data_IF_517870088079
#
_entry.id   IF_517870088079
#
_cell.length_a   1.000
_cell.length_b   1.000
_cell.length_c   1.000
_cell.angle_alpha   90.00
_cell.angle_beta   90.00
_cell.angle_gamma   90.00
#
_symmetry.space_group_name_H-M   'P 1'
#
loop_
_entity.id
_entity.type
_entity.pdbx_description
1 polymer ?
#
# COMPACT_ATOMS: atom_id res chain seq x y z
N UNK A 1 80.77 5.37 -7.68
CA UNK A 1 81.27 6.46 -7.42
C UNK A 1 80.62 7.60 -8.19
N UNK A 2 81.04 8.34 -7.13
CA UNK A 2 80.20 9.99 -7.40
C UNK A 2 79.52 10.49 -8.61
N UNK A 3 78.13 10.69 -8.90
CA UNK A 3 77.83 12.85 -8.94
C UNK A 3 76.66 12.58 -9.53
N UNK A 4 75.30 13.55 -9.08
CA UNK A 4 75.48 14.94 -8.76
C UNK A 4 74.13 15.57 -10.15
N UNK A 5 73.36 16.09 -8.89
CA UNK A 5 72.72 17.39 -9.89
C UNK A 5 71.81 17.38 -11.07
N UNK A 6 70.61 17.26 -10.90
CA UNK A 6 69.74 18.92 -11.49
C UNK A 6 68.54 19.10 -10.75
N UNK A 7 68.63 20.53 -10.32
CA UNK A 7 66.91 20.73 -10.20
C UNK A 7 67.24 21.79 -11.24
N UNK A 8 65.79 21.59 -11.59
CA UNK A 8 65.53 23.04 -12.61
C UNK A 8 63.98 23.64 -11.70
N UNK A 9 64.23 24.51 -10.48
CA UNK A 9 63.27 25.43 -10.59
C UNK A 9 62.13 26.29 -12.19
N UNK A 10 61.39 26.22 -12.09
CA UNK A 10 60.58 27.30 -12.72
C UNK A 10 59.36 28.24 -11.71
N UNK A 11 60.10 29.06 -11.74
CA UNK A 11 58.92 30.51 -11.14
C UNK A 11 57.54 30.96 -11.28
N UNK A 12 56.70 31.70 -11.44
CA UNK A 12 55.81 31.65 -11.18
C UNK A 12 54.92 33.01 -12.66
N UNK A 13 53.94 32.79 -13.14
CA UNK A 13 53.65 33.42 -13.86
C UNK A 13 51.84 34.00 -13.23
N UNK A 14 52.18 35.20 -12.80
CA UNK A 14 50.78 36.51 -12.25
C UNK A 14 50.65 37.03 -13.45
N UNK A 15 49.20 37.24 -13.59
CA UNK A 15 48.25 39.22 -13.97
C UNK A 15 48.14 38.20 -15.62
N UNK A 16 47.08 38.65 -15.57
CA UNK A 16 45.66 39.57 -15.63
C UNK A 16 44.59 38.92 -15.66
N UNK A 17 43.93 39.62 -15.19
CA UNK A 17 42.10 40.00 -15.12
C UNK A 17 41.84 40.26 -16.61
N UNK A 18 40.79 39.72 -16.95
CA UNK A 18 39.56 40.31 -17.69
C UNK A 18 38.61 39.72 -17.46
N UNK A 19 37.83 40.61 -16.75
CA UNK A 19 36.10 40.42 -16.21
C UNK A 19 35.85 40.50 -17.57
N UNK A 20 34.72 39.60 -18.22
CA UNK A 20 33.37 40.44 -19.03
C UNK A 20 32.82 39.52 -19.68
N UNK A 21 31.79 39.13 -18.42
CA UNK A 21 30.29 39.05 -19.39
C UNK A 21 29.79 38.23 -19.92
N UNK A 22 29.60 36.87 -19.68
CA UNK A 22 28.37 36.11 -20.11
C UNK A 22 27.98 34.51 -19.18
N UNK A 23 27.82 34.93 -18.19
CA UNK A 23 26.77 34.32 -17.08
C UNK A 23 25.59 34.63 -17.32
N UNK A 24 25.12 34.78 -18.20
CA UNK A 24 23.31 35.24 -18.71
C UNK A 24 23.09 33.99 -19.92
N UNK A 25 23.08 32.74 -19.31
CA UNK A 25 22.16 32.19 -20.38
C UNK A 25 22.26 30.38 -19.25
N UNK A 26 21.30 30.38 -18.98
CA UNK A 26 21.19 28.50 -18.34
C UNK A 26 20.43 28.91 -17.09
N UNK A 27 20.15 29.45 -16.90
CA UNK A 27 18.71 29.64 -15.94
C UNK A 27 17.43 29.18 -17.01
N UNK A 28 17.48 28.27 -17.85
CA UNK A 28 16.39 27.63 -18.46
C UNK A 28 15.84 26.28 -17.57
N UNK A 29 15.06 26.43 -16.43
CA UNK A 29 14.06 25.72 -15.68
C UNK A 29 15.10 24.05 -15.79
N UNK A 30 15.16 23.64 -14.35
CA UNK A 30 14.64 23.20 -13.47
C UNK A 30 13.52 23.80 -12.85
N UNK A 31 12.52 22.67 -14.15
CA UNK A 31 11.02 23.07 -13.56
C UNK A 31 11.22 22.43 -12.16
N UNK A 32 10.45 23.02 -11.11
CA UNK A 32 10.89 22.14 -9.52
C UNK A 32 10.21 20.77 -9.96
N UNK A 33 10.85 19.62 -9.66
CA UNK A 33 10.50 18.24 -10.33
C UNK A 33 9.24 18.19 -10.05
N UNK A 34 8.43 18.88 -8.32
CA UNK A 34 6.82 19.10 -8.70
C UNK A 34 5.94 19.90 -9.82
N UNK A 35 6.35 20.17 -10.92
CA UNK A 35 6.00 20.92 -11.93
C UNK A 35 5.63 20.28 -13.17
N UNK A 36 6.33 18.87 -13.36
CA UNK A 36 6.27 18.24 -13.86
C UNK A 36 4.56 17.72 -13.90
N UNK A 37 4.38 17.32 -15.68
CA UNK A 37 2.79 16.94 -16.14
C UNK A 37 2.00 15.70 -15.31
N UNK A 38 3.07 14.96 -14.92
CA UNK A 38 3.02 13.62 -14.37
C UNK A 38 2.55 13.86 -12.79
N UNK A 39 3.20 14.47 -11.88
CA UNK A 39 3.16 15.22 -10.65
C UNK A 39 1.60 15.92 -10.74
N UNK A 40 1.33 16.78 -11.58
CA UNK A 40 0.43 17.30 -11.30
C UNK A 40 -1.12 16.65 -12.22
N UNK A 41 -1.08 15.76 -12.60
CA UNK A 41 -1.95 14.29 -12.96
C UNK A 41 -2.41 14.09 -11.82
N UNK A 42 -1.12 13.34 -10.98
CA UNK A 42 -1.09 12.13 -9.59
C UNK A 42 -1.94 13.38 -8.22
N UNK A 43 -1.70 14.47 -8.39
CA UNK A 43 -2.15 15.42 -7.14
C UNK A 43 -3.24 15.41 -6.33
N UNK A 44 -4.21 15.87 -7.69
CA UNK A 44 -5.62 15.79 -7.23
C UNK A 44 -6.21 14.64 -6.74
N UNK A 45 -5.51 13.13 -6.42
CA UNK A 45 -6.17 12.21 -6.70
C UNK A 45 -4.86 11.65 -5.65
N UNK A 46 -4.05 12.00 -4.85
CA UNK A 46 -3.41 11.38 -3.95
C UNK A 46 -3.98 12.09 -2.60
N UNK A 47 -5.10 12.55 -2.69
CA UNK A 47 -6.11 12.27 -1.46
C UNK A 47 -6.20 10.91 -1.15
N UNK A 48 -6.00 10.30 0.21
CA UNK A 48 -6.19 8.87 0.71
C UNK A 48 -8.17 8.67 0.45
N UNK A 49 -8.15 7.67 -0.05
CA UNK A 49 -9.53 7.62 -0.56
C UNK A 49 -9.70 5.87 -0.05
N UNK A 50 -8.85 5.51 1.09
CA UNK A 50 -9.06 3.99 1.26
C UNK A 50 -10.30 3.53 1.69
N UNK A 51 -10.80 4.82 2.84
CA UNK A 51 -11.94 4.61 3.63
C UNK A 51 -13.22 5.05 2.62
N UNK A 52 -14.27 4.87 3.08
CA UNK A 52 -16.16 4.66 2.44
C UNK A 52 -15.64 4.19 1.44
N UNK A 53 -15.09 2.49 1.21
CA UNK A 53 -15.90 1.56 0.37
C UNK A 53 -16.05 0.42 0.20
N UNK A 54 -17.04 0.47 1.85
CA UNK A 54 -17.98 -0.25 2.40
C UNK A 54 -19.28 -1.01 1.43
N UNK A 55 -19.37 -0.88 0.80
CA UNK A 55 -20.46 -1.13 -0.54
C UNK A 55 -19.75 -1.82 -1.14
N UNK A 56 -18.22 -1.50 -1.59
CA UNK A 56 -17.85 -2.13 -2.67
C UNK A 56 -17.27 -3.20 -2.08
N UNK A 57 -16.88 -3.05 -1.09
CA UNK A 57 -16.16 -4.38 -0.21
C UNK A 57 -17.39 -5.49 0.23
N UNK A 58 -18.41 -5.20 0.10
CA UNK A 58 -19.70 -5.70 0.67
C UNK A 58 -20.05 -6.67 -1.10
N UNK A 59 -20.08 -5.62 -1.91
CA UNK A 59 -19.66 -5.97 -3.47
C UNK A 59 -19.09 -7.41 -3.84
N UNK A 60 -17.91 -6.97 -3.37
CA UNK A 60 -16.85 -7.92 -3.66
C UNK A 60 -17.02 -9.05 -3.37
N UNK A 61 -17.28 -9.26 -1.78
CA UNK A 61 -17.26 -10.59 -0.98
C UNK A 61 -18.39 -10.96 -1.54
N UNK A 62 -19.49 -10.42 -1.60
CA UNK A 62 -20.54 -10.78 -1.95
C UNK A 62 -20.54 -11.54 -3.57
N UNK A 63 -20.21 -11.15 -4.92
CA UNK A 63 -19.82 -11.65 -5.64
C UNK A 63 -19.24 -12.54 -5.98
N UNK A 64 -17.59 -12.54 -5.08
CA UNK A 64 -17.04 -13.72 -4.95
C UNK A 64 -17.77 -15.35 -4.30
N UNK A 65 -18.33 -15.31 -3.37
CA UNK A 65 -18.90 -16.19 -2.70
C UNK A 65 -20.24 -16.74 -3.35
N UNK A 66 -21.25 -15.85 -4.38
CA UNK A 66 -22.21 -16.25 -5.51
C UNK A 66 -21.45 -16.92 -6.38
N UNK A 67 -20.39 -16.57 -7.20
CA UNK A 67 -19.42 -16.86 -7.65
C UNK A 67 -18.83 -18.46 -7.79
N UNK A 68 -18.52 -18.94 -6.25
CA UNK A 68 -18.20 -20.07 -5.60
C UNK A 68 -19.40 -21.01 -5.60
N UNK A 69 -20.50 -20.46 -6.35
CA UNK A 69 -21.66 -21.35 -6.01
C UNK A 69 -21.26 -22.42 -6.86
N UNK A 70 -21.16 -23.77 -6.71
CA UNK A 70 -20.21 -24.86 -7.69
C UNK A 70 -21.42 -25.26 -9.06
N UNK A 71 -21.11 -24.55 -10.52
CA UNK A 71 -21.32 -25.63 -11.81
C UNK A 71 -19.69 -25.18 -12.28
N UNK A 72 -18.70 -24.43 -11.80
CA UNK A 72 -17.65 -24.93 -12.82
C UNK A 72 -16.49 -24.84 -11.74
N UNK A 73 -15.58 -25.62 -10.96
CA UNK A 73 -14.84 -26.40 -10.23
C UNK A 73 -14.24 -27.20 -11.56
N UNK A 74 -13.86 -26.40 -12.53
CA UNK A 74 -12.62 -26.56 -13.80
C UNK A 74 -11.49 -26.28 -13.26
N UNK A 75 -10.83 -27.21 -12.35
CA UNK A 75 -9.71 -27.60 -12.38
C UNK A 75 -8.59 -26.61 -12.71
N UNK A 76 -8.74 -25.65 -13.16
CA UNK A 76 -7.64 -24.44 -14.10
C UNK A 76 -6.48 -23.81 -12.87
N UNK A 77 -7.02 -23.41 -11.65
CA UNK A 77 -6.70 -23.22 -10.52
C UNK A 77 -5.70 -23.73 -9.49
N UNK A 78 -5.19 -25.08 -10.32
CA UNK A 78 -3.88 -25.38 -9.48
C UNK A 78 -2.64 -24.93 -9.77
N UNK A 79 -1.90 -24.40 -8.82
CA UNK A 79 -0.71 -23.75 -8.64
C UNK A 79 -0.39 -23.22 -9.67
N UNK A 80 -0.60 -21.63 -9.24
CA UNK A 80 0.19 -20.50 -9.45
C UNK A 80 1.04 -21.02 -8.63
N UNK A 81 2.47 -21.37 -8.70
CA UNK A 81 3.35 -21.60 -7.74
C UNK A 81 3.56 -20.41 -6.63
N UNK A 82 3.34 -20.58 -5.38
CA UNK A 82 3.29 -20.08 -4.17
C UNK A 82 4.83 -18.51 -4.75
N UNK A 83 4.13 -17.77 -5.05
CA UNK A 83 5.30 -16.26 -5.12
C UNK A 83 6.19 -16.34 -3.85
N UNK A 84 7.21 -16.50 -4.07
CA UNK A 84 8.49 -16.52 -3.18
C UNK A 84 8.77 -14.87 -3.01
N UNK A 85 8.01 -14.43 -2.51
CA UNK A 85 8.23 -12.78 -2.06
C UNK A 85 9.80 -13.39 -1.58
N UNK A 86 10.85 -12.67 -2.58
CA UNK A 86 12.11 -12.74 -2.30
C UNK A 86 12.45 -11.02 -1.90
N UNK A 87 12.85 -11.41 -0.58
CA UNK A 87 13.08 -10.35 0.48
C UNK A 87 13.29 -10.21 1.54
N UNK A 88 14.37 -9.64 2.06
CA UNK A 88 14.67 -9.44 3.49
C UNK A 88 13.75 -8.88 4.34
N UNK A 89 13.54 -10.28 5.36
CA UNK A 89 12.13 -9.57 6.46
C UNK A 89 12.33 -8.51 7.62
N UNK A 90 11.66 -7.48 7.27
CA UNK A 90 11.82 -6.33 7.80
C UNK A 90 11.19 -6.70 9.20
N UNK A 91 9.89 -7.24 9.81
CA UNK A 91 9.80 -7.83 10.63
C UNK A 91 9.11 -9.54 10.60
N UNK A 92 8.88 -10.03 11.55
CA UNK A 92 8.22 -11.60 11.10
C UNK A 92 7.94 -12.62 12.67
N UNK A 93 6.97 -12.86 12.50
CA UNK A 93 6.48 -13.92 12.90
C UNK A 93 6.12 -15.41 12.60
N UNK A 94 5.89 -16.39 13.30
CA UNK A 94 5.27 -17.89 13.32
C UNK A 94 4.19 -17.83 11.75
N UNK A 95 3.19 -16.84 11.78
CA UNK A 95 2.46 -16.50 10.90
C UNK A 95 3.13 -15.72 10.03
N UNK A 96 3.41 -14.16 10.08
CA UNK A 96 3.12 -12.98 9.55
C UNK A 96 4.42 -12.22 8.90
N UNK A 97 4.71 -12.16 8.01
CA UNK A 97 5.90 -11.66 7.51
C UNK A 97 6.09 -10.39 6.86
N UNK A 98 6.88 -8.97 7.45
CA UNK A 98 6.34 -7.56 6.72
C UNK A 98 7.63 -7.58 5.79
N UNK A 99 8.15 -7.05 5.04
CA UNK A 99 8.84 -6.59 3.75
C UNK A 99 8.83 -5.19 3.02
N UNK A 100 9.72 -5.06 2.27
CA UNK A 100 10.37 -3.96 1.84
C UNK A 100 9.24 -4.33 0.16
N UNK A 101 8.45 -2.95 -0.76
CA UNK A 101 8.41 -3.04 -1.90
C UNK A 101 9.44 -2.49 -2.63
N UNK A 102 10.01 -3.77 -3.55
CA UNK A 102 11.21 -3.36 -4.11
C UNK A 102 10.66 -2.36 -5.40
N UNK A 103 9.91 -1.69 -5.78
CA UNK A 103 9.58 -0.39 -6.49
C UNK A 103 9.92 0.94 -5.86
N UNK A 104 10.95 1.54 -6.73
CA UNK A 104 10.86 3.03 -6.40
C UNK A 104 9.50 3.85 -5.97
N UNK A 105 9.21 4.60 -5.27
CA UNK A 105 8.18 5.78 -5.14
C UNK A 105 8.02 6.54 -6.09
N UNK A 106 8.99 7.10 -7.16
CA UNK A 106 8.83 7.68 -7.99
C UNK A 106 8.61 7.56 -9.11
N UNK A 107 7.41 7.92 -9.36
CA UNK A 107 6.78 7.88 -10.61
C UNK A 107 7.61 8.17 -12.34
N UNK A 108 8.94 9.52 -11.94
CA UNK A 108 9.65 9.74 -13.91
C UNK A 108 10.42 8.74 -13.42
N UNK A 109 11.21 7.54 -12.52
CA UNK A 109 11.65 6.73 -12.72
C UNK A 109 11.33 5.15 -13.69
N UNK A 110 9.80 5.70 -14.06
CA UNK A 110 9.08 4.38 -14.58
C UNK A 110 8.86 5.21 -16.19
N UNK A 111 8.79 5.37 -16.64
CA UNK A 111 8.71 6.57 -17.71
C UNK A 111 7.84 5.75 -18.76
N UNK A 112 7.74 4.42 -19.07
CA UNK A 112 6.95 3.38 -19.74
C UNK A 112 5.88 2.78 -19.35
N UNK A 113 5.79 3.07 -17.28
CA UNK A 113 4.86 2.16 -17.06
C UNK A 113 4.69 3.18 -15.44
N UNK A 114 4.32 4.16 -15.31
CA UNK A 114 4.22 4.92 -14.31
C UNK A 114 3.26 4.40 -13.09
N UNK A 115 2.59 3.66 -13.34
CA UNK A 115 1.65 2.66 -12.43
C UNK A 115 2.24 1.68 -11.74
N UNK A 116 3.75 1.56 -11.76
CA UNK A 116 4.46 0.53 -11.39
C UNK A 116 5.12 0.94 -10.04
N UNK A 117 5.03 2.70 -10.22
CA UNK A 117 6.07 3.35 -8.54
C UNK A 117 5.50 2.82 -7.32
N UNK A 118 5.78 2.43 -6.61
CA UNK A 118 4.97 2.80 -4.96
C UNK A 118 4.12 4.11 -4.83
N UNK A 119 3.03 3.16 -3.75
CA UNK A 119 1.96 4.64 -3.56
C UNK A 119 2.36 5.57 -2.16
N UNK A 120 3.91 5.59 -1.94
CA UNK A 120 4.16 6.69 -0.98
C UNK A 120 6.03 6.04 -1.26
N UNK A 121 6.55 7.23 -0.23
CA UNK A 121 8.38 7.03 0.03
C UNK A 121 8.67 5.44 0.41
N UNK A 122 7.41 5.10 2.03
CA UNK A 122 7.48 3.87 2.84
C UNK A 122 6.25 2.80 1.85
N UNK A 123 6.73 2.38 1.41
CA UNK A 123 5.53 1.49 0.53
C UNK A 123 6.44 0.15 1.01
N UNK A 124 5.51 -1.06 1.88
CA UNK A 124 5.88 -2.25 2.63
C UNK A 124 4.52 -2.84 2.29
N UNK A 125 5.06 -4.09 2.60
CA UNK A 125 4.15 -5.74 1.95
C UNK A 125 3.84 -6.18 3.53
N UNK A 126 3.27 -6.41 4.26
CA UNK A 126 2.89 -7.14 4.94
C UNK A 126 1.86 -8.52 4.83
N UNK A 127 2.49 -9.66 5.05
CA UNK A 127 1.42 -10.91 4.35
C UNK A 127 1.75 -12.25 5.51
N UNK A 128 0.26 -13.28 5.21
CA UNK A 128 0.72 -13.86 6.12
C UNK A 128 1.34 -15.58 5.37
N UNK A 129 2.42 -15.98 6.30
CA UNK A 129 3.11 -17.49 5.71
C UNK A 129 2.22 -18.14 5.13
N UNK A 130 1.13 -18.59 5.78
CA UNK A 130 -0.08 -19.41 5.35
C UNK A 130 -0.86 -19.13 4.06
N UNK A 131 -0.82 -19.53 2.87
CA UNK A 131 -1.57 -19.11 1.99
C UNK A 131 -2.40 -18.75 1.67
N UNK A 132 -3.35 -17.05 1.89
CA UNK A 132 -4.34 -16.87 1.74
C UNK A 132 -4.34 -16.21 0.13
N UNK A 133 -5.17 -16.46 -0.54
CA UNK A 133 -5.34 -16.28 -1.83
C UNK A 133 -5.32 -14.43 -2.15
N UNK A 134 -6.41 -14.16 -1.14
CA UNK A 134 -6.85 -12.14 -1.40
C UNK A 134 -7.23 -11.90 -0.34
N UNK A 135 -8.06 -10.87 -0.31
CA UNK A 135 -8.68 -10.71 0.52
C UNK A 135 -10.09 -10.93 1.20
N UNK A 136 -10.20 -11.18 -0.51
CA UNK A 136 -12.31 -11.69 -0.47
C UNK A 136 -11.87 -13.26 0.33
N UNK A 137 -11.05 -13.96 0.26
CA UNK A 137 -10.38 -15.44 1.10
C UNK A 137 -10.86 -15.35 2.23
N UNK A 138 -10.66 -13.91 3.12
CA UNK A 138 -10.25 -14.20 4.46
C UNK A 138 -12.22 -14.69 4.51
N UNK A 139 -12.37 -15.32 6.26
CA UNK A 139 -13.24 -15.82 6.90
C UNK A 139 -13.38 -15.29 8.31
N UNK A 140 -14.53 -15.13 9.15
CA UNK A 140 -14.45 -14.74 10.15
C UNK A 140 -13.88 -14.73 11.18
N UNK A 141 -12.79 -16.43 10.89
CA UNK A 141 -12.12 -16.90 11.71
C UNK A 141 -10.71 -16.90 11.36
N UNK A 142 -10.20 -16.14 10.26
CA UNK A 142 -8.88 -16.26 9.85
C UNK A 142 -9.07 -13.86 9.91
N UNK A 143 -9.92 -12.96 9.91
CA UNK A 143 -9.58 -12.00 9.68
C UNK A 143 -9.22 -11.35 11.00
N UNK A 144 -8.86 -12.04 11.89
CA UNK A 144 -7.71 -11.09 13.10
C UNK A 144 -6.44 -11.29 12.54
N UNK A 145 -5.89 -12.16 11.35
CA UNK A 145 -4.74 -11.68 10.45
C UNK A 145 -4.12 -10.24 10.04
N UNK A 146 -5.60 -9.44 9.59
CA UNK A 146 -5.20 -8.19 9.50
C UNK A 146 -4.86 -7.35 10.40
N UNK A 147 -5.33 -7.11 11.59
CA UNK A 147 -4.98 -6.67 13.02
C UNK A 147 -3.32 -7.47 13.18
N UNK A 148 -3.33 -8.13 13.54
CA UNK A 148 -1.73 -8.96 13.58
C UNK A 148 -0.41 -8.47 12.60
N UNK A 149 -1.05 -8.46 11.71
CA UNK A 149 -0.17 -7.53 10.44
C UNK A 149 0.27 -6.43 10.68
N UNK A 150 -1.33 -5.37 11.30
CA UNK A 150 -1.01 -4.01 11.68
C UNK A 150 0.22 -3.65 13.18
N UNK A 151 -0.36 -4.82 13.89
CA UNK A 151 -0.03 -4.92 15.47
C UNK A 151 1.80 -5.29 15.18
N UNK A 152 1.73 -5.92 14.03
CA UNK A 152 3.65 -6.32 13.98
C UNK A 152 4.36 -4.61 13.39
N UNK A 153 3.78 -4.36 12.34
CA UNK A 153 4.39 -3.18 11.98
C UNK A 153 4.54 -2.13 12.89
N UNK A 154 3.27 -2.33 13.61
CA UNK A 154 3.72 -1.00 14.91
C UNK A 154 4.46 -1.28 15.87
N UNK A 155 4.95 -2.63 16.24
CA UNK A 155 6.11 -3.19 17.17
C UNK A 155 7.34 -2.71 16.57
N UNK A 156 7.61 -3.11 14.77
CA UNK A 156 8.59 -3.14 13.74
C UNK A 156 8.89 -1.14 14.32
N UNK A 157 7.92 -0.62 13.94
CA UNK A 157 7.81 0.51 13.58
C UNK A 157 8.62 1.51 14.91
N UNK A 158 8.12 1.10 16.09
CA UNK A 158 9.05 1.16 17.32
C UNK A 158 10.46 1.48 17.56
N UNK A 159 10.90 0.33 16.79
CA UNK A 159 12.07 0.01 16.52
C UNK A 159 13.26 0.68 15.51
N UNK A 160 13.94 1.30 16.13
CA UNK A 160 15.34 2.17 15.41
C UNK A 160 15.49 1.27 14.22
N UNK A 161 16.39 0.34 14.69
CA UNK A 161 17.09 -0.52 13.93
C UNK A 161 15.88 -1.19 12.45
N UNK A 162 14.77 -1.11 12.84
CA UNK A 162 14.10 -1.50 11.39
C UNK A 162 13.57 0.04 10.74
N UNK A 163 13.39 0.53 11.58
CA UNK A 163 13.22 2.11 10.64
C UNK A 163 14.49 2.04 9.88
N UNK A 164 15.77 2.17 10.46
CA UNK A 164 17.12 2.49 9.43
C UNK A 164 16.94 1.48 7.87
N UNK A 165 16.84 0.19 8.79
CA UNK A 165 16.79 -0.96 7.46
C UNK A 165 15.38 -0.79 6.57
N UNK A 166 14.20 0.24 6.94
CA UNK A 166 13.23 0.53 5.55
C UNK A 166 13.68 1.94 5.06
N UNK A 167 14.64 2.52 5.71
CA UNK A 167 15.55 3.82 5.01
C UNK A 167 16.40 3.13 3.67
N UNK A 168 17.26 1.95 4.07
CA UNK A 168 18.04 1.60 3.69
C UNK A 168 17.46 1.07 2.29
N UNK A 169 16.45 0.14 2.57
CA UNK A 169 16.05 -0.39 1.66
C UNK A 169 14.89 -0.24 0.17
N UNK A 170 14.58 1.20 0.82
CA UNK A 170 14.01 2.62 0.20
C UNK A 170 15.32 2.85 -1.01
N UNK A 171 16.23 3.22 -0.44
CA UNK A 171 17.16 4.12 -1.08
C UNK A 171 17.74 2.79 -2.17
N UNK A 172 18.12 1.69 -1.92
CA UNK A 172 18.24 0.45 -2.70
C UNK A 172 17.48 0.27 -3.51
N UNK A 173 16.22 0.56 -3.52
CA UNK A 173 15.14 0.68 -4.49
C UNK A 173 15.29 1.55 -5.55
N UNK A 174 15.58 2.61 -5.09
CA UNK A 174 16.03 4.09 -5.79
C UNK A 174 17.54 4.02 -6.44
N UNK A 175 17.87 3.55 -6.23
CA UNK A 175 19.63 3.30 -7.06
C UNK A 175 19.35 2.10 -7.72
N UNK A 176 18.79 1.08 -7.51
CA UNK A 176 18.41 0.02 -8.60
C UNK A 176 17.52 0.57 -9.68
N UNK A 177 16.39 1.18 -9.44
CA UNK A 177 15.92 1.98 -10.33
C UNK A 177 16.69 2.88 -11.35
N UNK A 178 17.49 3.59 -10.71
CA UNK A 178 18.62 4.60 -11.15
C UNK A 178 19.00 3.92 -12.86
N UNK A 179 19.63 2.89 -12.11
CA UNK A 179 20.54 1.82 -13.01
C UNK A 179 19.60 1.41 -14.02
N UNK A 180 18.46 0.96 -13.67
CA UNK A 180 17.62 0.48 -14.53
C UNK A 180 17.06 1.31 -15.76
N UNK A 181 17.27 2.77 -15.30
CA UNK A 181 16.79 4.02 -16.52
C UNK A 181 18.21 4.37 -16.97
N UNK A 182 18.81 4.54 -16.78
CA UNK A 182 20.56 5.47 -17.06
C UNK A 182 20.66 5.60 -18.14
N UNK A 183 20.15 5.05 -19.26
CA UNK A 183 20.16 5.43 -20.72
C UNK A 183 18.99 5.78 -21.45
N UNK A 184 18.19 6.39 -20.43
CA UNK A 184 16.44 6.60 -20.83
C UNK A 184 16.68 8.13 -20.98
N UNK A 185 15.95 8.74 -21.39
CA UNK A 185 15.39 10.24 -21.30
C UNK A 185 15.26 10.36 -20.09
N UNK A 186 15.98 11.57 -19.49
CA UNK A 186 15.47 12.25 -18.10
C UNK A 186 15.86 11.81 -17.17
N UNK A 187 16.46 10.21 -17.58
CA UNK A 187 17.08 9.11 -16.32
C UNK A 187 18.01 9.64 -14.90
N UNK A 188 18.56 10.80 -15.35
CA UNK A 188 19.37 11.28 -14.30
C UNK A 188 18.60 12.36 -13.56
N UNK A 189 18.05 13.07 -14.26
CA UNK A 189 16.98 14.20 -13.18
C UNK A 189 16.29 13.19 -12.85
N UNK A 190 15.89 12.23 -13.06
CA UNK A 190 14.46 11.43 -12.07
C UNK A 190 15.28 10.92 -10.95
N UNK A 191 16.43 10.08 -11.31
CA UNK A 191 17.02 9.91 -10.02
C UNK A 191 17.41 10.89 -9.04
N UNK A 192 17.90 11.99 -9.23
CA UNK A 192 18.53 13.34 -8.67
C UNK A 192 16.96 13.53 -7.94
N UNK A 193 15.99 13.62 -8.51
CA UNK A 193 14.64 13.88 -7.68
C UNK A 193 14.12 13.10 -6.47
N UNK A 194 14.24 11.92 -6.51
CA UNK A 194 14.12 10.09 -6.08
C UNK A 194 15.10 10.52 -4.95
N UNK A 195 16.32 10.59 -4.83
CA UNK A 195 17.70 10.92 -4.25
C UNK A 195 17.40 12.11 -3.30
N UNK A 196 16.62 13.50 -3.78
CA UNK A 196 16.73 14.42 -2.93
C UNK A 196 15.30 14.22 -1.97
N UNK A 197 14.18 13.70 -2.47
CA UNK A 197 12.79 13.18 -2.15
C UNK A 197 13.09 11.83 -0.75
N UNK A 198 13.94 11.02 -1.06
CA UNK A 198 14.97 10.13 -0.44
C UNK A 198 15.62 11.05 0.86
N UNK A 199 16.22 11.43 1.09
CA UNK A 199 16.82 12.77 1.80
C UNK A 199 15.46 13.48 2.65
N UNK A 200 14.66 13.85 2.43
CA UNK A 200 13.73 14.16 2.80
C UNK A 200 12.92 12.61 3.78
N UNK A 201 12.78 11.74 3.59
CA UNK A 201 12.43 10.25 4.17
C UNK A 201 13.08 10.13 5.67
N UNK A 202 13.95 10.61 5.11
CA UNK A 202 15.60 9.69 5.87
C UNK A 202 15.74 10.86 7.56
N UNK A 203 15.63 12.24 6.87
CA UNK A 203 15.48 13.26 8.08
C UNK A 203 13.91 12.80 8.28
N UNK A 204 13.08 12.64 8.06
CA UNK A 204 11.46 12.88 8.88
C UNK A 204 11.90 11.96 9.71
N UNK A 205 12.32 10.41 9.25
CA UNK A 205 12.36 9.23 10.13
C UNK A 205 13.36 9.46 11.25
N UNK A 206 14.33 10.01 10.81
CA UNK A 206 15.77 10.07 12.10
C UNK A 206 15.24 11.23 12.81
N UNK A 207 14.30 12.13 12.72
CA UNK A 207 13.86 13.41 13.46
C UNK A 207 12.67 12.75 14.59
N UNK A 208 12.03 11.69 14.16
CA UNK A 208 10.88 11.09 14.84
C UNK A 208 9.83 12.08 14.15
N UNK A 209 9.53 12.61 12.76
CA UNK A 209 8.30 13.30 12.74
C UNK A 209 7.64 12.20 12.05
N UNK A 210 7.61 11.33 11.68
CA UNK A 210 7.07 10.00 11.00
C UNK A 210 6.57 9.05 11.86
N UNK A 211 5.69 9.11 12.52
CA UNK A 211 4.81 8.23 13.50
C UNK A 211 4.11 7.26 12.96
N UNK A 212 3.63 6.24 13.50
CA UNK A 212 2.57 5.34 13.38
C UNK A 212 2.01 5.58 13.07
N UNK A 213 0.83 6.40 13.35
CA UNK A 213 -0.60 7.28 13.29
C UNK A 213 -0.80 7.78 11.47
N UNK A 214 0.71 7.91 10.81
CA UNK A 214 1.22 8.31 10.06
C UNK A 214 1.00 7.45 8.60
N UNK A 215 0.73 6.37 9.01
CA UNK A 215 0.61 5.28 8.53
C UNK A 215 -0.97 4.26 7.79
N UNK A 216 -1.12 4.26 7.10
CA UNK A 216 -2.18 3.56 5.90
C UNK A 216 -2.44 2.04 5.92
N UNK A 217 -3.01 1.55 6.11
CA UNK A 217 -3.04 -0.02 5.94
C UNK A 217 -4.33 0.05 4.70
N UNK A 218 -3.86 -0.55 3.80
CA UNK A 218 -4.72 -1.19 2.46
C UNK A 218 -5.04 -2.71 2.17
N UNK A 219 -5.26 -3.00 1.28
CA UNK A 219 -5.97 -4.53 0.73
C UNK A 219 -6.67 -3.74 -0.86
N UNK A 220 -5.88 -4.72 -1.39
CA UNK A 220 -6.43 -4.82 -2.66
C UNK A 220 -7.29 -6.47 -3.17
N UNK A 221 -8.61 -5.99 -3.28
CA UNK A 221 -9.92 -7.15 -3.20
C UNK A 221 -9.77 -7.28 -4.57
N UNK A 222 -9.80 -8.72 -4.63
CA UNK A 222 -10.35 -9.59 -6.10
C UNK A 222 -11.54 -8.48 -6.79
N UNK A 223 -12.15 -8.05 -7.97
CA UNK A 223 -10.77 -8.50 -9.22
C UNK A 223 -9.45 -7.60 -9.44
N UNK A 224 -10.06 -6.39 -8.51
CA UNK A 224 -8.82 -5.53 -8.44
C UNK A 224 -6.92 -5.84 -7.74
N UNK A 225 -7.18 -7.44 -7.73
CA UNK A 225 -5.84 -7.20 -7.02
C UNK A 225 -4.91 -7.47 -7.95
N UNK A 226 -3.09 -6.95 -7.56
CA UNK A 226 -1.97 -7.19 -8.43
C UNK A 226 -1.53 -8.62 -7.94
N UNK A 227 -1.99 -9.09 -7.59
CA UNK A 227 -1.74 -10.09 -7.36
C UNK A 227 -2.12 -11.34 -6.24
N UNK A 228 -2.33 -12.21 -6.91
CA UNK A 228 -3.22 -14.18 -6.41
C UNK A 228 -2.55 -13.99 -4.68
N UNK A 229 -2.04 -13.89 -4.06
CA UNK A 229 -2.17 -13.68 -2.52
C UNK A 229 -2.44 -12.45 -1.94
N UNK A 230 -2.68 -12.86 -0.55
CA UNK A 230 -3.19 -11.87 0.36
C UNK A 230 -1.98 -10.63 0.66
N UNK A 231 -2.27 -9.42 0.77
CA UNK A 231 -0.76 -8.70 1.30
C UNK A 231 -1.84 -7.31 1.90
N UNK A 232 -1.31 -7.21 3.19
CA UNK A 232 -1.72 -5.54 3.30
C UNK A 232 -0.53 -4.25 2.86
N UNK A 233 -1.22 -3.34 2.08
CA UNK A 233 -0.28 -2.24 1.91
C UNK A 233 0.29 -1.39 3.06
N UNK A 234 1.18 -1.07 2.97
CA UNK A 234 2.01 -0.37 4.58
C UNK A 234 2.56 1.15 4.13
N UNK A 235 1.63 2.24 4.00
CA UNK A 235 1.92 3.47 3.15
C UNK A 235 2.49 4.84 3.94
N UNK A 236 3.34 5.25 4.34
CA UNK A 236 3.27 6.92 4.18
C UNK A 236 2.48 7.46 4.14
N UNK A 237 1.10 7.87 5.10
CA UNK A 237 -0.33 8.89 3.47
C UNK A 237 -0.09 10.27 4.03
N UNK A 238 0.83 10.84 4.89
CA UNK A 238 1.24 12.89 4.73
C UNK A 238 1.62 13.22 3.03
N UNK A 239 0.54 14.28 2.89
CA UNK A 239 0.79 14.14 0.87
C UNK A 239 2.25 14.32 0.47
N UNK A 240 3.46 15.17 1.84
CA UNK A 240 4.61 15.20 1.43
C UNK A 240 5.56 13.61 0.88
N UNK A 241 5.03 12.57 1.65
CA UNK A 241 5.25 11.44 1.51
C UNK A 241 4.96 10.56 0.21
N UNK A 242 3.90 10.77 -0.86
CA UNK A 242 2.74 10.76 -1.39
C UNK A 242 3.14 11.28 -2.64
N UNK A 243 3.70 12.60 -2.79
CA UNK A 243 3.55 13.81 -3.84
C UNK A 243 4.41 13.13 -5.20
N UNK A 244 5.25 12.41 -5.05
CA UNK A 244 5.96 11.91 -6.32
C UNK A 244 5.36 10.36 -6.55
N UNK A 245 4.62 9.42 -5.76
CA UNK A 245 4.05 8.47 -5.99
C UNK A 245 2.78 8.18 -7.82
N UNK A 246 2.85 7.45 -7.82
CA UNK A 246 1.76 6.82 -8.42
C UNK A 246 0.24 6.71 -7.79
N UNK A 247 -1.13 7.50 -7.83
CA UNK A 247 -2.13 7.50 -7.42
C UNK A 247 -3.46 5.95 -8.22
N UNK A 248 -2.25 5.17 -8.88
CA UNK A 248 -3.19 4.21 -9.52
C UNK A 248 -3.84 3.09 -8.28
N UNK A 249 -2.98 2.91 -7.98
CA UNK A 249 -3.18 1.76 -6.67
C UNK A 249 -4.48 2.14 -5.82
N UNK A 250 -4.39 3.97 -5.93
CA UNK A 250 -5.70 3.82 -4.60
C UNK A 250 -6.94 4.11 -4.49
N UNK A 251 -7.24 4.15 -6.48
CA UNK A 251 -8.55 3.44 -7.05
C UNK A 251 -8.93 2.11 -6.22
N UNK A 252 -8.11 1.17 -6.75
CA UNK A 252 -8.30 -0.06 -5.97
C UNK A 252 -8.01 -0.57 -4.62
N UNK A 253 -7.68 0.12 -4.00
CA UNK A 253 -7.19 -0.31 -2.35
C UNK A 253 -8.40 0.45 -1.35
N UNK A 254 -8.40 -0.72 -0.93
CA UNK A 254 -9.67 -0.60 -0.09
C UNK A 254 -8.80 -0.83 1.73
N UNK A 255 -9.55 0.19 2.72
CA UNK A 255 -9.04 0.42 4.23
C UNK A 255 -9.42 -0.90 4.70
N UNK A 256 -8.00 -1.74 5.24
CA UNK A 256 -7.47 -2.85 5.78
C UNK A 256 -8.75 -2.61 7.12
N UNK A 257 -8.91 -1.94 8.18
CA UNK A 257 -9.95 -1.87 8.93
C UNK A 257 -11.53 -2.34 8.11
N UNK A 258 -11.91 -1.41 7.57
CA UNK A 258 -12.99 -1.30 6.85
C UNK A 258 -13.39 -2.52 6.26
N UNK A 259 -12.19 -3.73 5.51
CA UNK A 259 -12.34 -4.93 5.14
C UNK A 259 -12.79 -5.74 6.21
N UNK A 260 -12.20 -5.95 7.27
CA UNK A 260 -12.38 -6.30 8.91
C UNK A 260 -13.83 -6.54 9.20
N UNK A 261 -14.02 -5.42 9.02
CA UNK A 261 -15.27 -5.18 9.54
C UNK A 261 -16.37 -5.40 9.19
N UNK A 262 -16.25 -5.55 7.85
CA UNK A 262 -17.52 -5.83 6.78
C UNK A 262 -17.25 -7.47 6.95
N UNK A 263 -16.52 -8.24 7.35
CA UNK A 263 -16.67 -9.83 7.76
C UNK A 263 -16.52 -10.09 8.76
N UNK A 264 -16.83 -9.06 9.98
CA UNK A 264 -17.25 -9.42 11.27
C UNK A 264 -18.51 -9.20 11.48
N UNK A 265 -19.65 -8.26 10.39
CA UNK A 265 -20.91 -7.99 10.02
C UNK A 265 -21.14 -9.03 9.81
N UNK A 266 -20.87 -9.38 8.71
CA UNK A 266 -21.80 -10.49 7.63
C UNK A 266 -21.48 -11.69 8.64
N UNK A 267 -21.17 -11.88 9.92
CA UNK A 267 -21.04 -13.09 10.41
C UNK A 267 -22.17 -13.33 11.94
N UNK A 268 -22.50 -11.57 11.67
CA UNK A 268 -23.71 -11.65 12.62
C UNK A 268 -25.34 -12.60 12.40
N UNK A 269 -25.29 -13.60 13.19
CA UNK A 269 -26.87 -13.81 12.36
C UNK A 269 -27.49 -12.93 11.90
N UNK A 270 -27.76 -12.90 10.48
CA UNK A 270 -28.58 -11.99 10.16
C UNK A 270 -30.38 -12.58 10.68
N UNK A 271 -30.87 -11.41 11.60
CA UNK A 271 -31.53 -12.19 12.64
C UNK A 271 -32.59 -12.70 12.06
N UNK A 272 -33.17 -13.90 12.05
CA UNK A 272 -33.87 -14.80 11.57
C UNK A 272 -35.30 -13.82 11.17
N UNK A 273 -35.30 -13.04 10.82
CA UNK A 273 -36.77 -12.39 9.93
C UNK A 273 -37.70 -13.25 10.54
N UNK A 274 -38.33 -12.91 11.41
CA UNK A 274 -39.13 -13.73 12.11
C UNK A 274 -40.34 -13.25 10.82
N UNK A 275 -40.66 -14.35 9.67
CA UNK A 275 -41.76 -14.57 9.26
C UNK A 275 -42.68 -14.71 10.15
N UNK A 276 -43.49 -13.72 10.18
CA UNK A 276 -44.40 -13.95 11.38
C UNK A 276 -45.62 -15.08 11.04
N UNK A 277 -45.47 -16.41 11.46
CA UNK A 277 -45.94 -17.37 11.36
C UNK A 277 -47.82 -17.11 11.76
N UNK A 278 -47.98 -16.44 10.51
CA UNK A 278 -49.74 -16.41 10.62
C UNK A 278 -50.67 -17.46 10.99
N UNK A 279 -50.65 -18.43 12.32
CA UNK A 279 -51.19 -19.36 12.60
C UNK A 279 -52.99 -19.12 12.01
N UNK A 280 -52.88 -20.28 11.07
CA UNK A 280 -54.59 -20.48 10.78
C UNK A 280 -55.42 -20.70 11.79
N UNK A 281 -56.01 -19.48 12.26
CA UNK A 281 -57.24 -19.89 12.93
C UNK A 281 -58.77 -20.51 12.40
N UNK A 282 -58.70 -22.10 12.55
CA UNK A 282 -59.83 -22.46 12.55
C UNK A 282 -59.91 -23.48 13.67
N UNK A 283 -60.77 -23.45 14.40
CA UNK A 283 -62.09 -24.38 14.74
C UNK A 283 -62.54 -23.81 15.86
N UNK A 284 -64.40 -23.87 15.72
CA UNK A 284 -65.27 -23.83 16.73
C UNK A 284 -64.93 -24.94 18.04
N UNK A 285 -65.82 -24.12 19.04
CA UNK A 285 -66.10 -25.01 20.30
C UNK A 285 -67.48 -24.22 21.22
N UNK A 286 -68.54 -24.39 21.35
CA UNK A 286 -68.83 -25.17 23.02
C UNK A 286 -69.87 -23.63 23.30
N UNK A 287 -70.87 -24.21 23.45
CA UNK A 287 -72.02 -23.86 23.78
C UNK A 287 -72.24 -23.92 25.65
N UNK A 288 -72.86 -22.99 26.20
CA UNK A 288 -73.67 -22.98 27.55
C UNK A 288 -74.25 -21.79 28.24
N UNK A 289 -75.19 -21.92 27.76
CA UNK A 289 -75.78 -21.93 29.31
C UNK A 289 -77.27 -22.27 29.21
N UNK A 290 -77.70 -23.04 30.10
CA UNK A 290 -79.11 -23.46 30.34
C UNK A 290 -79.41 -22.58 31.86
N UNK A 291 -80.57 -21.92 31.65
CA UNK A 291 -81.13 -21.68 33.12
C UNK A 291 -82.45 -22.77 33.33
N UNK A 292 -81.74 -23.18 34.18
CA UNK A 292 -83.09 -23.38 35.49
C UNK A 292 -83.87 -22.82 35.55
N UNK A 293 -85.55 -23.15 35.80
CA UNK A 293 -86.53 -22.09 36.56
C UNK A 293 -86.50 -23.39 37.83
N UNK A 294 -86.63 -22.98 38.95
CA UNK A 294 -88.24 -23.19 39.47
C UNK A 294 -89.20 -22.19 40.39
N UNK A 295 -90.27 -21.90 39.95
CA UNK A 295 -91.69 -22.33 41.13
C UNK A 295 -92.84 -21.64 40.74
N UNK A 296 -93.72 -22.45 40.24
CA UNK A 296 -95.25 -22.56 40.84
C UNK A 296 -95.91 -23.80 39.90
#
# INVERSE_FOLDING_TARGET
MRKLKSLLRRQPRNSHKMVSASAERGEETAMSCENHPLYQEQRPNLELTFCGKKKQIETQFHDFHQEAIPDVKSQTDQRKEKKNWEGEALAETEQIKIISNWASFEVQQYPKKPAQAGMSMVHLLAYPIEHIRNGVDLTVDNVGLIDDMIQLFKGAWANETVRNKILRLQLDAVERRAKAIEDEPFGKEANDAALAHYRVLESKVTSGQLKFEDFHFGLHLRPDNSADYLHLHIIAAPYEYRKYSTSEHDKKTKDAIEVRDVIRDDARPMGRVMTGSKSPSITEEGAHQQTVEPSR
#
